data_IF_679721841920
#
_entry.id   IF_679721841920
#
_cell.length_a   1.000
_cell.length_b   1.000
_cell.length_c   1.000
_cell.angle_alpha   90.00
_cell.angle_beta   90.00
_cell.angle_gamma   90.00
#
_symmetry.space_group_name_H-M   'P 1'
#
loop_
_entity.id
_entity.type
_entity.pdbx_description
1 polymer ?
#
# COMPACT_ATOMS: atom_id res chain seq x y z
N UNK A 1 -28.45 -39.91 -9.44
CA UNK A 1 -27.20 -39.90 -9.94
C UNK A 1 -26.70 -38.21 -9.93
N UNK A 2 -26.77 -37.91 -11.29
CA UNK A 2 -26.37 -36.44 -11.27
C UNK A 2 -26.77 -35.41 -10.98
N UNK A 3 -27.75 -35.35 -10.44
CA UNK A 3 -28.87 -34.34 -9.82
C UNK A 3 -28.54 -34.70 -8.48
N UNK A 4 -28.46 -35.42 -7.60
CA UNK A 4 -27.58 -35.69 -6.25
C UNK A 4 -26.44 -35.32 -5.99
N UNK A 5 -25.52 -35.39 -7.15
CA UNK A 5 -23.84 -34.63 -7.23
C UNK A 5 -24.26 -33.38 -7.27
N UNK A 6 -24.77 -32.71 -8.22
CA UNK A 6 -25.23 -31.38 -7.85
C UNK A 6 -25.73 -30.29 -6.63
N UNK A 7 -26.33 -31.06 -5.82
CA UNK A 7 -26.50 -30.27 -4.39
C UNK A 7 -25.77 -30.29 -3.47
N UNK A 8 -24.60 -31.19 -3.78
CA UNK A 8 -23.64 -31.05 -3.20
C UNK A 8 -22.59 -30.06 -2.67
N UNK A 9 -21.79 -29.57 -1.86
CA UNK A 9 -20.64 -28.51 -2.77
C UNK A 9 -19.80 -28.74 -3.55
N UNK A 10 -19.69 -27.55 -4.23
CA UNK A 10 -18.66 -27.99 -5.38
C UNK A 10 -17.60 -29.18 -5.30
N UNK A 11 -16.43 -28.78 -4.17
CA UNK A 11 -15.56 -29.31 -3.53
C UNK A 11 -16.32 -30.97 -3.57
N UNK A 12 -17.08 -31.09 -2.53
CA UNK A 12 -17.58 -32.70 -2.57
C UNK A 12 -17.92 -33.42 -3.71
N UNK A 13 -18.50 -32.63 -4.51
CA UNK A 13 -19.32 -34.04 -6.08
C UNK A 13 -18.29 -34.87 -6.14
N UNK A 14 -18.82 -35.96 -6.37
CA UNK A 14 -17.46 -37.18 -6.92
C UNK A 14 -18.55 -37.24 -8.58
N UNK A 15 -17.73 -36.93 -9.92
CA UNK A 15 -18.02 -36.87 -11.01
C UNK A 15 -17.43 -38.70 -11.46
N UNK A 16 -16.20 -38.94 -11.56
CA UNK A 16 -15.57 -40.00 -11.64
C UNK A 16 -16.50 -41.03 -12.17
N UNK A 17 -17.22 -41.87 -11.20
CA UNK A 17 -17.94 -42.67 -11.67
C UNK A 17 -19.14 -42.78 -12.62
N UNK A 18 -19.89 -41.47 -12.77
CA UNK A 18 -20.54 -41.08 -13.77
C UNK A 18 -19.78 -40.66 -15.08
N UNK A 19 -18.42 -40.10 -15.14
CA UNK A 19 -17.83 -39.90 -16.32
C UNK A 19 -17.05 -41.02 -16.95
N UNK A 20 -17.42 -42.26 -16.50
CA UNK A 20 -16.85 -43.70 -16.88
C UNK A 20 -18.55 -44.32 -17.49
N UNK A 21 -19.24 -44.27 -16.18
CA UNK A 21 -20.77 -44.99 -16.93
C UNK A 21 -21.31 -43.99 -18.37
N UNK A 22 -21.08 -42.74 -18.61
CA UNK A 22 -21.00 -42.40 -19.87
C UNK A 22 -20.57 -42.61 -20.86
N UNK A 23 -18.94 -42.66 -20.65
CA UNK A 23 -18.26 -43.06 -21.74
C UNK A 23 -18.40 -44.95 -22.27
N UNK A 24 -18.81 -45.76 -21.19
CA UNK A 24 -19.38 -46.86 -21.69
C UNK A 24 -20.73 -46.57 -22.32
N UNK A 25 -21.89 -45.96 -22.28
CA UNK A 25 -22.93 -45.48 -22.64
C UNK A 25 -22.66 -45.19 -23.99
N UNK A 26 -21.84 -44.44 -24.50
CA UNK A 26 -21.07 -43.86 -25.71
C UNK A 26 -20.96 -44.60 -26.61
N UNK A 27 -19.67 -45.82 -26.01
CA UNK A 27 -19.41 -46.59 -26.92
C UNK A 27 -20.37 -47.91 -27.51
N UNK A 28 -21.80 -48.19 -26.24
CA UNK A 28 -22.14 -49.46 -26.18
C UNK A 28 -23.32 -48.64 -27.02
N UNK A 29 -23.59 -47.86 -26.99
CA UNK A 29 -24.96 -47.42 -27.93
C UNK A 29 -25.25 -47.35 -29.00
N UNK A 30 -25.82 -48.47 -30.13
CA UNK A 30 -25.92 -48.12 -31.32
C UNK A 30 -26.83 -46.85 -32.04
N UNK A 31 -27.26 -45.99 -31.04
CA UNK A 31 -28.72 -45.24 -31.38
C UNK A 31 -27.65 -43.81 -31.45
N UNK A 32 -27.87 -42.67 -32.44
CA UNK A 32 -27.54 -41.62 -32.56
C UNK A 32 -28.03 -40.55 -31.23
N UNK A 33 -29.25 -40.67 -31.05
CA UNK A 33 -29.99 -39.88 -30.23
C UNK A 33 -29.41 -39.54 -28.72
N UNK A 34 -29.38 -41.05 -28.04
CA UNK A 34 -28.95 -41.39 -27.29
C UNK A 34 -27.13 -41.17 -26.75
N UNK A 35 -26.55 -41.52 -28.12
CA UNK A 35 -24.56 -40.84 -28.17
C UNK A 35 -24.70 -39.59 -28.18
N UNK A 36 -25.52 -38.69 -28.96
CA UNK A 36 -25.73 -37.55 -28.93
C UNK A 36 -25.73 -36.51 -27.45
N UNK A 37 -26.98 -37.21 -26.69
CA UNK A 37 -27.48 -36.79 -25.30
C UNK A 37 -26.42 -37.36 -24.36
N UNK A 38 -25.61 -38.89 -24.56
CA UNK A 38 -24.58 -38.85 -23.70
C UNK A 38 -23.15 -38.07 -23.87
N UNK A 39 -22.90 -37.48 -24.81
CA UNK A 39 -21.66 -36.49 -25.07
C UNK A 39 -22.11 -35.43 -24.53
N UNK A 40 -23.26 -35.28 -25.04
CA UNK A 40 -23.67 -33.48 -24.10
C UNK A 40 -23.62 -33.03 -22.47
N UNK A 41 -24.14 -34.31 -21.90
CA UNK A 41 -23.92 -35.35 -20.50
C UNK A 41 -22.50 -34.98 -19.99
N UNK A 42 -21.40 -35.95 -20.71
CA UNK A 42 -20.28 -36.27 -20.73
C UNK A 42 -19.60 -34.15 -20.38
N UNK A 43 -19.66 -33.36 -20.90
CA UNK A 43 -19.26 -32.12 -21.91
C UNK A 43 -19.53 -31.28 -20.54
N UNK A 44 -21.21 -31.79 -19.68
CA UNK A 44 -21.48 -30.89 -18.35
C UNK A 44 -20.61 -31.33 -17.52
N UNK A 45 -20.18 -32.69 -17.51
CA UNK A 45 -19.58 -33.40 -16.24
C UNK A 45 -18.44 -32.97 -16.47
N UNK A 46 -17.38 -33.12 -17.24
CA UNK A 46 -16.18 -32.16 -17.87
C UNK A 46 -15.83 -31.10 -17.03
N UNK A 47 -17.27 -29.87 -17.62
CA UNK A 47 -16.77 -28.51 -16.95
C UNK A 47 -17.10 -28.42 -15.43
N UNK A 48 -18.06 -29.57 -15.19
CA UNK A 48 -18.24 -29.48 -13.79
C UNK A 48 -16.79 -30.16 -12.80
N UNK A 49 -16.17 -30.94 -13.29
CA UNK A 49 -14.91 -30.91 -12.64
C UNK A 49 -13.80 -30.02 -12.66
N UNK A 50 -13.58 -29.49 -14.03
CA UNK A 50 -12.56 -28.08 -13.98
C UNK A 50 -13.43 -26.87 -13.21
N UNK A 51 -14.72 -26.70 -12.57
CA UNK A 51 -14.99 -25.63 -11.64
C UNK A 51 -14.58 -26.37 -10.66
N UNK A 52 -14.70 -27.21 -10.17
CA UNK A 52 -13.92 -27.64 -8.78
C UNK A 52 -12.48 -28.11 -8.76
N UNK A 53 -11.47 -27.89 -10.10
CA UNK A 53 -10.39 -27.51 -9.53
C UNK A 53 -9.95 -25.91 -9.70
N UNK A 54 -10.77 -25.29 -10.08
CA UNK A 54 -10.66 -23.65 -10.14
C UNK A 54 -11.33 -23.32 -8.64
N UNK A 55 -11.71 -23.64 -8.32
CA UNK A 55 -12.25 -23.81 -6.61
C UNK A 55 -11.10 -23.92 -5.74
N UNK A 56 -10.70 -24.98 -6.06
CA UNK A 56 -9.05 -25.86 -5.15
C UNK A 56 -8.57 -24.71 -4.89
N UNK A 57 -8.25 -24.45 -6.74
CA UNK A 57 -6.80 -23.21 -7.06
C UNK A 57 -6.88 -21.82 -5.76
N UNK A 58 -8.52 -21.18 -5.90
CA UNK A 58 -8.75 -20.23 -5.91
C UNK A 58 -8.19 -20.41 -3.99
N UNK A 59 -8.98 -21.43 -3.53
CA UNK A 59 -8.38 -21.82 -1.81
C UNK A 59 -7.06 -21.18 -1.92
N UNK A 60 -6.10 -22.73 -2.31
CA UNK A 60 -4.86 -22.47 -2.52
C UNK A 60 -4.10 -20.98 -2.61
N UNK A 61 -4.56 -20.19 -3.64
CA UNK A 61 -3.97 -19.07 -3.44
C UNK A 61 -4.63 -17.82 -2.18
N UNK A 62 -5.66 -17.79 -1.79
CA UNK A 62 -6.04 -17.03 -0.41
C UNK A 62 -5.39 -17.75 0.75
N UNK A 63 -4.96 -18.81 0.83
CA UNK A 63 -4.46 -19.44 1.86
C UNK A 63 -2.98 -18.65 1.83
N UNK A 64 -2.18 -18.47 0.50
CA UNK A 64 -0.95 -18.16 0.19
C UNK A 64 -0.77 -16.61 0.49
N UNK A 65 -1.96 -15.96 0.05
CA UNK A 65 -1.94 -14.90 0.35
C UNK A 65 -2.14 -14.36 1.52
N UNK A 66 -2.57 -15.20 2.65
CA UNK A 66 -2.92 -14.87 3.96
C UNK A 66 -1.85 -14.99 4.73
N UNK A 67 -0.72 -16.34 4.22
CA UNK A 67 0.37 -16.23 4.79
C UNK A 67 1.46 -14.88 4.22
N UNK A 68 1.07 -14.62 3.56
CA UNK A 68 1.91 -13.60 2.89
C UNK A 68 1.86 -12.09 3.54
N UNK A 69 0.76 -11.87 3.38
CA UNK A 69 0.12 -10.75 4.34
C UNK A 69 0.87 -10.74 6.22
N UNK A 70 0.68 -12.07 6.68
CA UNK A 70 1.18 -12.11 8.20
C UNK A 70 2.94 -11.53 7.70
N UNK A 71 3.25 -12.30 7.08
CA UNK A 71 4.64 -12.57 6.88
C UNK A 71 5.33 -10.52 6.65
N UNK A 72 4.55 -10.38 5.67
CA UNK A 72 4.69 -8.82 5.74
C UNK A 72 4.42 -8.19 7.01
N UNK A 73 3.44 -8.33 7.51
CA UNK A 73 3.36 -7.34 8.87
C UNK A 73 3.91 -7.53 10.11
N UNK A 74 4.66 -9.26 10.42
CA UNK A 74 5.64 -9.13 10.79
C UNK A 74 7.00 -8.96 10.58
N UNK A 75 7.32 -8.54 9.13
CA UNK A 75 8.49 -7.76 8.74
C UNK A 75 8.17 -6.32 9.26
N UNK A 76 6.77 -5.96 8.80
CA UNK A 76 6.93 -4.50 9.61
C UNK A 76 6.84 -4.24 10.86
N UNK A 77 6.67 -5.21 11.64
CA UNK A 77 6.62 -4.82 13.26
C UNK A 77 8.25 -5.19 13.37
N UNK A 78 8.78 -5.86 12.73
CA UNK A 78 10.40 -6.02 12.92
C UNK A 78 11.29 -4.66 12.35
N UNK A 79 10.56 -4.28 11.28
CA UNK A 79 11.18 -3.08 10.86
C UNK A 79 11.27 -1.79 12.11
N UNK A 80 9.85 -1.62 12.51
CA UNK A 80 9.39 -0.85 13.23
C UNK A 80 10.36 -0.67 14.79
N UNK A 81 10.47 -1.68 14.62
CA UNK A 81 11.49 -1.94 16.29
C UNK A 81 12.74 -1.50 16.37
N UNK A 82 13.70 -1.97 14.67
CA UNK A 82 14.81 -1.32 14.88
C UNK A 82 14.69 -0.29 13.97
N UNK A 83 13.87 0.51 13.75
CA UNK A 83 13.84 1.92 13.96
C UNK A 83 13.60 2.93 15.10
N UNK A 84 14.88 2.44 15.98
CA UNK A 84 14.63 3.47 17.38
C UNK A 84 14.10 4.63 16.50
N UNK A 85 13.07 5.31 17.43
CA UNK A 85 12.34 6.41 17.15
C UNK A 85 13.91 7.27 17.11
N UNK A 86 13.84 7.86 15.87
CA UNK A 86 15.28 9.15 15.83
C UNK A 86 14.95 10.78 16.86
N UNK A 87 15.69 10.05 17.95
CA UNK A 87 15.46 11.33 19.11
C UNK A 87 15.66 12.37 18.12
N UNK A 88 14.71 13.16 18.48
CA UNK A 88 15.03 14.77 17.83
C UNK A 88 15.70 15.34 18.07
N UNK A 89 17.46 15.23 17.55
CA UNK A 89 18.49 15.64 17.83
C UNK A 89 18.09 17.37 17.11
N UNK A 90 17.71 18.67 17.85
CA UNK A 90 17.92 19.47 17.22
C UNK A 90 18.47 19.40 15.61
N UNK A 91 17.61 19.44 15.05
CA UNK A 91 18.56 19.97 13.65
C UNK A 91 19.11 21.11 13.43
N UNK A 92 20.50 21.75 12.80
CA UNK A 92 20.80 22.49 12.39
C UNK A 92 21.48 22.87 11.02
N UNK A 93 20.42 24.16 10.42
CA UNK A 93 20.70 24.46 9.10
C UNK A 93 20.98 25.11 9.11
N UNK A 94 22.01 25.86 8.00
CA UNK A 94 21.97 27.14 7.91
C UNK A 94 21.45 27.39 6.58
N UNK A 95 21.15 28.53 6.14
CA UNK A 95 20.07 29.00 5.19
C UNK A 95 19.84 30.42 4.82
N UNK A 96 19.51 30.64 3.65
CA UNK A 96 18.32 32.57 3.14
C UNK A 96 16.59 31.67 3.72
N UNK A 97 16.38 32.72 4.64
CA UNK A 97 14.66 32.50 4.65
C UNK A 97 14.32 33.30 3.90
N UNK A 98 13.23 32.70 2.83
CA UNK A 98 12.61 33.35 1.82
C UNK A 98 11.08 33.00 2.11
N UNK A 99 10.01 33.47 1.74
CA UNK A 99 8.23 33.50 1.57
C UNK A 99 8.40 32.29 0.99
N UNK A 100 7.04 30.86 1.31
CA UNK A 100 6.73 30.52 0.62
C UNK A 100 5.52 30.87 -0.11
N UNK A 101 5.76 30.62 -1.10
CA UNK A 101 4.38 30.83 -2.17
C UNK A 101 3.07 30.06 -2.74
N UNK A 102 3.39 29.29 -1.48
CA UNK A 102 2.64 27.64 -1.50
C UNK A 102 1.98 27.65 0.02
N UNK A 103 2.26 28.37 0.91
CA UNK A 103 2.05 28.68 2.66
C UNK A 103 1.95 29.91 3.02
N UNK A 104 0.76 30.66 2.61
CA UNK A 104 0.43 32.34 2.94
C UNK A 104 -0.52 32.68 3.74
N UNK A 105 -0.94 31.47 4.06
CA UNK A 105 -2.58 31.84 5.14
C UNK A 105 -2.38 32.18 6.27
N UNK A 106 -2.49 33.55 6.64
CA UNK A 106 -2.34 34.66 7.82
C UNK A 106 -2.67 33.61 9.47
N UNK A 107 -3.26 32.39 9.27
CA UNK A 107 -3.94 32.29 10.69
C UNK A 107 -3.73 30.58 11.02
N UNK A 108 -2.80 30.14 10.26
CA UNK A 108 -2.18 28.74 11.10
C UNK A 108 -0.96 27.96 10.87
N UNK A 109 -0.91 28.80 9.21
CA UNK A 109 -0.15 27.72 8.00
C UNK A 109 1.46 28.50 7.42
N UNK A 110 1.36 29.79 8.14
CA UNK A 110 2.24 30.41 7.17
C UNK A 110 3.82 29.99 7.82
N UNK A 111 4.62 29.44 6.95
CA UNK A 111 5.60 28.52 6.34
C UNK A 111 6.83 29.47 5.55
N UNK A 112 7.95 29.62 5.71
CA UNK A 112 9.27 29.98 5.49
C UNK A 112 10.18 28.73 4.67
N UNK A 113 10.17 29.34 3.58
CA UNK A 113 11.65 28.40 2.66
C UNK A 113 13.02 28.58 3.64
N UNK A 114 13.89 27.67 3.79
CA UNK A 114 15.25 27.51 4.23
C UNK A 114 15.89 27.49 2.73
N UNK A 115 16.34 28.37 2.04
CA UNK A 115 17.27 28.21 0.83
C UNK A 115 18.57 28.29 1.11
N UNK A 116 19.11 27.02 -0.06
CA UNK A 116 20.88 27.81 0.03
C UNK A 116 21.30 28.28 -0.54
N UNK A 117 22.93 28.29 -1.06
CA UNK A 117 23.30 29.56 -1.92
C UNK A 117 23.17 29.17 -3.14
N UNK A 118 22.05 28.49 -3.48
CA UNK A 118 21.96 27.71 -5.02
C UNK A 118 20.33 28.08 -5.19
N UNK A 119 20.02 28.54 -4.40
CA UNK A 119 18.37 28.84 -4.27
C UNK A 119 17.56 27.67 -4.52
N UNK A 120 18.18 26.46 -4.07
CA UNK A 120 17.34 24.71 -3.78
C UNK A 120 16.72 25.20 -2.32
N UNK A 121 15.24 24.36 -2.26
CA UNK A 121 14.86 24.70 -0.74
C UNK A 121 15.50 23.43 0.00
N UNK A 122 15.98 23.56 0.90
CA UNK A 122 16.37 22.60 2.38
C UNK A 122 15.48 22.17 3.14
N UNK A 123 14.65 23.36 3.56
CA UNK A 123 13.61 22.94 4.25
C UNK A 123 12.18 23.83 4.08
N UNK A 124 11.35 23.71 5.11
CA UNK A 124 10.29 24.45 5.53
C UNK A 124 10.46 25.12 6.94
N UNK A 125 10.19 26.33 7.50
CA UNK A 125 10.75 26.79 8.46
C UNK A 125 9.10 27.21 9.15
N UNK A 126 8.91 26.65 10.03
CA UNK A 126 7.59 27.49 11.14
C UNK A 126 8.59 28.00 12.40
N UNK A 127 7.85 28.44 12.96
CA UNK A 127 8.02 29.28 14.55
C UNK A 127 7.83 28.63 15.46
N UNK A 128 7.79 27.57 16.40
CA UNK A 128 7.98 27.11 17.73
C UNK A 128 7.92 27.82 18.97
N UNK A 129 8.58 28.75 19.13
CA UNK A 129 8.94 29.48 20.05
C UNK A 129 8.11 30.90 20.02
N UNK A 130 7.08 31.15 21.29
CA UNK A 130 6.69 32.09 21.29
C UNK A 130 7.28 33.45 21.41
N UNK A 131 7.37 34.55 20.62
CA UNK A 131 7.72 35.58 20.48
C UNK A 131 9.04 35.34 19.47
N UNK A 132 9.05 34.24 18.42
CA UNK A 132 10.05 34.34 17.57
C UNK A 132 9.21 34.79 15.91
N UNK A 133 9.23 35.59 15.65
CA UNK A 133 8.86 35.66 14.21
C UNK A 133 9.58 35.89 12.84
N UNK A 134 9.42 34.70 12.17
CA UNK A 134 10.56 34.44 11.32
C UNK A 134 9.89 35.39 10.11
N UNK A 135 9.29 36.27 9.88
CA UNK A 135 9.22 37.09 8.78
C UNK A 135 9.51 38.31 8.94
N UNK A 136 10.40 38.28 10.24
CA UNK A 136 11.46 39.62 10.48
C UNK A 136 13.26 39.09 9.60
N UNK A 137 13.16 38.09 9.33
CA UNK A 137 14.46 37.22 9.06
C UNK A 137 14.38 36.94 7.42
N UNK A 138 13.48 36.95 6.81
CA UNK A 138 13.57 36.67 5.58
C UNK A 138 14.50 37.76 4.64
N UNK A 139 15.51 37.30 3.60
CA UNK A 139 16.12 37.91 3.39
C UNK A 139 17.47 37.71 3.81
N UNK A 140 17.33 37.33 5.30
CA UNK A 140 18.64 37.01 6.21
C UNK A 140 19.71 35.49 5.66
N UNK A 141 20.82 35.41 6.11
CA UNK A 141 21.31 34.13 6.00
C UNK A 141 21.24 34.07 7.13
N UNK A 142 21.04 33.06 8.26
CA UNK A 142 20.51 32.53 9.25
C UNK A 142 21.15 31.17 9.80
N UNK A 143 21.19 30.45 10.91
CA UNK A 143 21.57 29.37 11.03
C UNK A 143 20.00 29.05 11.94
N UNK A 144 19.14 27.87 11.67
CA UNK A 144 18.21 27.44 12.55
C UNK A 144 18.48 26.15 13.23
N UNK A 145 17.85 26.42 14.85
CA UNK A 145 18.21 24.82 14.87
C UNK A 145 16.73 24.26 15.28
N UNK A 146 16.23 23.07 15.65
CA UNK A 146 14.87 22.62 16.43
C UNK A 146 14.83 21.29 15.47
N UNK A 147 14.14 20.76 15.91
CA UNK A 147 13.13 19.39 15.89
C UNK A 147 12.80 19.73 14.07
N UNK A 148 13.35 18.73 13.11
CA UNK A 148 12.23 18.08 12.36
C UNK A 148 11.28 17.34 12.35
N UNK A 149 10.21 17.38 11.68
CA UNK A 149 9.45 16.86 11.49
C UNK A 149 8.49 16.58 10.33
N UNK A 150 8.44 15.47 9.77
CA UNK A 150 7.82 15.26 7.98
C UNK A 150 6.11 15.42 8.18
N UNK A 151 5.80 16.42 7.80
CA UNK A 151 4.26 16.82 7.46
C UNK A 151 3.75 15.64 6.60
N UNK A 152 2.58 14.75 7.44
CA UNK A 152 2.54 13.66 6.77
C UNK A 152 1.34 13.93 5.34
N UNK A 153 0.41 15.08 5.56
CA UNK A 153 -0.15 15.94 4.88
C UNK A 153 0.76 16.35 3.24
N UNK A 154 1.58 17.02 3.37
CA UNK A 154 2.14 17.77 2.63
C UNK A 154 3.41 16.89 1.68
N UNK A 155 3.83 16.06 2.58
CA UNK A 155 4.99 14.73 2.25
C UNK A 155 6.22 15.89 2.61
N UNK A 156 6.04 16.82 3.09
CA UNK A 156 7.33 17.68 2.97
C UNK A 156 7.65 17.93 4.36
N UNK A 157 9.45 18.23 4.60
CA UNK A 157 10.10 18.35 6.15
C UNK A 157 9.90 19.95 6.38
N UNK A 158 9.63 19.59 7.84
CA UNK A 158 9.40 20.98 8.20
C UNK A 158 10.14 21.15 9.66
N UNK A 159 11.37 22.26 9.42
CA UNK A 159 11.89 22.34 10.80
C UNK A 159 10.91 23.33 11.78
N UNK A 160 10.76 22.90 13.22
CA UNK A 160 10.04 23.96 14.07
C UNK A 160 11.41 24.62 14.66
N UNK A 161 11.05 25.67 14.29
CA UNK A 161 12.07 26.35 14.69
C UNK A 161 12.42 27.08 16.26
N UNK A 162 13.87 26.17 17.02
CA UNK A 162 13.39 26.69 18.27
C UNK A 162 14.44 27.74 18.67
N UNK A 163 15.64 28.31 17.77
CA UNK A 163 16.64 28.76 18.07
C UNK A 163 16.90 29.60 16.46
N UNK A 164 17.39 30.79 16.52
CA UNK A 164 17.82 31.63 15.09
C UNK A 164 19.37 32.34 15.74
N UNK A 165 19.93 32.18 14.48
CA UNK A 165 21.13 33.50 15.15
C UNK A 165 21.21 33.82 13.47
N UNK A 166 21.58 35.21 13.49
CA UNK A 166 22.12 36.14 11.78
C UNK A 166 23.36 35.22 11.98
N UNK A 167 23.81 35.41 10.30
CA UNK A 167 25.55 35.22 10.29
C UNK A 167 25.63 36.71 9.63
N UNK A 168 27.09 36.57 9.99
CA UNK A 168 27.98 37.57 9.53
C UNK A 168 27.79 37.79 8.08
N UNK A 169 27.10 39.08 7.26
CA UNK A 169 27.17 38.88 6.13
C UNK A 169 29.11 39.01 5.78
N UNK A 170 29.84 38.01 4.75
CA UNK A 170 31.28 37.65 4.17
C UNK A 170 31.17 38.59 2.99
#
# INVERSE_FOLDING_TARGET
>A
MLRQELEKPILERNYAEIGEKLTKLIETTPYPTIKSTAQTLKRRVEISMMAQDIQRKSQQQDQTLAVTITGIHDNLQKLAAEVKPLKVEDLVVTGRIAESSIFTAPNKNRRYLVLDDQEQILYYAVAQTEGLDLAQWVGKKVTLSGPSELDTFSKIRVIQVTSLVEMPQQ
#
